data_IF_990926969873
#
_entry.id   IF_990926969873
#
_cell.length_a   1.000
_cell.length_b   1.000
_cell.length_c   1.000
_cell.angle_alpha   90.00
_cell.angle_beta   90.00
_cell.angle_gamma   90.00
#
_symmetry.space_group_name_H-M   'P 1'
#
loop_
_entity.id
_entity.type
_entity.pdbx_description
1 polymer ?
#
# COMPACT_ATOMS: atom_id res chain seq x y z
N UNK A 1 11.17 -19.62 -26.38
CA UNK A 1 10.21 -18.75 -25.68
C UNK A 1 11.20 -17.61 -24.82
N UNK A 2 11.45 -16.81 -25.38
CA UNK A 2 12.89 -15.86 -24.80
C UNK A 2 11.58 -14.55 -24.84
N UNK A 3 11.86 -14.18 -23.30
CA UNK A 3 12.48 -12.57 -23.52
C UNK A 3 11.57 -11.33 -23.46
N UNK A 4 10.17 -12.15 -22.44
CA UNK A 4 8.78 -10.59 -22.45
C UNK A 4 9.67 -10.02 -21.05
N UNK A 5 10.58 -10.14 -20.44
CA UNK A 5 11.28 -9.31 -19.33
C UNK A 5 11.80 -8.77 -20.01
N UNK A 6 13.04 -8.93 -20.76
CA UNK A 6 13.50 -8.09 -21.60
C UNK A 6 13.10 -6.70 -22.26
N UNK A 7 12.00 -7.18 -23.06
CA UNK A 7 11.25 -6.58 -23.96
C UNK A 7 10.18 -5.09 -23.30
N UNK A 8 10.03 -5.34 -22.20
CA UNK A 8 9.55 -4.72 -21.25
C UNK A 8 10.29 -3.51 -20.26
N UNK A 9 11.75 -3.68 -19.99
CA UNK A 9 12.04 -2.90 -19.78
C UNK A 9 13.04 -2.07 -20.69
N UNK A 10 13.26 -2.87 -22.15
CA UNK A 10 13.89 -1.81 -22.97
C UNK A 10 12.76 -0.60 -23.17
N UNK A 11 11.17 -1.32 -23.45
CA UNK A 11 10.05 -0.10 -23.80
C UNK A 11 9.89 0.87 -22.43
N UNK A 12 10.60 0.74 -21.18
CA UNK A 12 10.21 1.22 -20.04
C UNK A 12 11.26 1.70 -19.46
N UNK A 13 12.47 2.11 -19.89
CA UNK A 13 13.91 2.34 -19.35
C UNK A 13 13.65 3.04 -17.79
N UNK A 14 14.83 2.67 -16.85
CA UNK A 14 14.67 3.31 -15.57
C UNK A 14 15.16 4.61 -15.33
N UNK A 15 15.57 4.97 -16.53
CA UNK A 15 16.20 6.64 -16.75
C UNK A 15 14.67 7.36 -16.76
N UNK A 16 14.06 6.75 -17.48
CA UNK A 16 12.60 7.39 -17.85
C UNK A 16 11.39 7.42 -17.16
N UNK A 17 11.30 5.71 -16.45
CA UNK A 17 10.25 5.21 -15.57
C UNK A 17 10.65 5.01 -14.20
N UNK A 18 9.74 4.70 -13.58
CA UNK A 18 9.64 4.47 -12.25
C UNK A 18 8.86 3.00 -12.64
N UNK A 19 10.04 1.83 -12.11
CA UNK A 19 9.24 0.50 -12.35
C UNK A 19 9.23 -0.04 -11.35
N UNK A 20 7.73 -0.66 -10.89
CA UNK A 20 7.19 -1.53 -9.71
C UNK A 20 7.74 -3.07 -9.83
N UNK A 21 8.07 -3.68 -8.88
CA UNK A 21 8.72 -4.76 -8.49
C UNK A 21 8.07 -5.63 -9.34
N UNK A 22 6.28 -5.72 -9.32
CA UNK A 22 5.50 -6.85 -9.66
C UNK A 22 5.52 -6.77 -11.95
N UNK A 23 6.53 -5.93 -12.05
CA UNK A 23 7.24 -5.61 -13.07
C UNK A 23 8.92 -6.18 -13.60
N UNK A 24 8.90 -6.47 -12.56
CA UNK A 24 11.09 -7.39 -12.66
C UNK A 24 10.45 -8.53 -12.54
N UNK A 25 10.01 -9.14 -11.88
CA UNK A 25 9.69 -10.59 -11.95
C UNK A 25 8.42 -11.37 -13.28
N UNK A 26 8.67 -11.04 -14.10
CA UNK A 26 7.96 -11.59 -15.49
C UNK A 26 8.80 -12.73 -15.69
N UNK A 27 8.39 -13.88 -14.77
CA UNK A 27 8.82 -15.09 -15.27
C UNK A 27 7.18 -15.78 -15.92
N UNK A 28 7.01 -16.37 -16.45
CA UNK A 28 5.84 -17.03 -17.20
C UNK A 28 4.37 -16.63 -16.58
N UNK A 29 3.98 -15.84 -17.60
CA UNK A 29 2.81 -15.37 -17.98
C UNK A 29 1.77 -16.60 -18.27
N UNK A 30 0.76 -16.58 -17.69
CA UNK A 30 -0.14 -17.66 -17.89
C UNK A 30 -1.05 -17.75 -19.09
N UNK A 31 -0.96 -18.60 -20.34
CA UNK A 31 -1.58 -18.40 -21.66
C UNK A 31 -2.91 -17.48 -21.51
N UNK A 32 -3.64 -17.78 -20.59
CA UNK A 32 -4.95 -17.40 -19.92
C UNK A 32 -4.63 -15.23 -19.46
N UNK A 33 -3.87 -14.86 -19.42
CA UNK A 33 -3.68 -13.61 -19.16
C UNK A 33 -2.87 -12.92 -19.78
N UNK A 34 -3.26 -11.58 -19.91
CA UNK A 34 -2.16 -10.70 -20.54
C UNK A 34 -1.87 -9.48 -19.82
N UNK A 35 -0.88 -9.18 -19.65
CA UNK A 35 -0.56 -7.80 -18.70
C UNK A 35 -1.07 -6.67 -19.74
N UNK A 36 -0.91 -5.41 -19.48
CA UNK A 36 -1.41 -4.31 -19.63
C UNK A 36 -0.63 -3.32 -18.56
N UNK A 37 0.02 -2.65 -19.23
CA UNK A 37 1.30 -1.87 -18.60
C UNK A 37 0.73 -0.51 -18.17
N UNK A 38 0.52 -0.10 -17.30
CA UNK A 38 -0.07 1.20 -16.94
C UNK A 38 0.87 2.01 -16.42
N UNK A 39 0.86 3.26 -17.05
CA UNK A 39 1.50 4.32 -16.65
C UNK A 39 1.41 5.50 -15.79
N UNK A 40 1.35 5.70 -14.53
CA UNK A 40 1.13 6.86 -13.44
C UNK A 40 1.47 7.37 -13.64
N UNK A 41 1.11 8.90 -13.39
CA UNK A 41 2.42 10.10 -12.92
C UNK A 41 1.73 10.78 -11.58
N UNK A 42 2.50 10.80 -10.84
CA UNK A 42 2.07 11.76 -9.56
C UNK A 42 2.91 12.58 -9.76
N UNK A 43 1.63 13.81 -8.94
CA UNK A 43 1.81 15.02 -9.11
C UNK A 43 2.96 15.38 -8.42
N UNK A 44 3.67 16.34 -8.22
CA UNK A 44 4.53 17.09 -7.79
C UNK A 44 4.63 17.99 -6.86
N UNK A 45 2.72 18.87 -7.64
CA UNK A 45 2.36 19.64 -7.16
C UNK A 45 2.12 19.31 -5.64
N UNK A 46 2.46 20.33 -4.64
CA UNK A 46 1.64 19.58 -2.91
C UNK A 46 0.40 20.33 -2.57
N UNK A 47 -0.23 20.84 -3.52
CA UNK A 47 -1.93 21.44 -3.70
C UNK A 47 -2.56 20.35 -4.25
N UNK A 48 -1.77 19.23 -4.65
CA UNK A 48 -2.64 18.28 -5.28
C UNK A 48 -2.56 17.27 -4.29
N UNK A 49 -1.99 17.10 -3.05
CA UNK A 49 -1.90 16.19 -1.85
C UNK A 49 -1.43 14.56 -2.07
N UNK A 50 -0.60 14.52 -3.27
CA UNK A 50 -0.15 13.41 -4.06
C UNK A 50 0.92 12.80 -3.25
N UNK A 51 1.74 14.44 -2.93
CA UNK A 51 3.07 13.31 -2.05
C UNK A 51 3.10 14.83 -1.17
N UNK A 52 3.98 14.50 -0.05
CA UNK A 52 4.27 15.70 1.32
C UNK A 52 5.61 15.66 1.72
N UNK A 53 6.31 16.72 2.11
CA UNK A 53 7.72 16.65 2.54
C UNK A 53 7.70 15.69 3.49
N UNK A 54 8.83 15.20 3.74
CA UNK A 54 8.83 14.15 4.49
C UNK A 54 10.58 14.51 5.57
N UNK A 55 11.48 14.96 4.43
CA UNK A 55 12.43 15.39 5.72
C UNK A 55 12.85 16.60 4.59
N UNK A 56 12.91 17.62 5.25
CA UNK A 56 12.98 19.48 5.22
C UNK A 56 14.71 19.07 4.38
N UNK A 57 14.51 19.90 3.24
CA UNK A 57 16.18 20.56 3.03
C UNK A 57 17.13 20.74 4.41
N UNK A 58 18.37 20.30 4.34
CA UNK A 58 19.47 20.93 5.34
C UNK A 58 20.97 20.33 4.67
N UNK A 59 21.21 21.79 4.75
CA UNK A 59 22.64 22.09 4.21
C UNK A 59 22.71 21.65 2.70
N UNK A 60 23.24 21.20 2.31
CA UNK A 60 23.58 20.27 0.86
C UNK A 60 22.23 19.22 0.46
N UNK A 61 21.97 18.53 1.69
CA UNK A 61 20.26 17.58 1.52
C UNK A 61 19.40 18.19 1.11
N UNK A 62 19.32 17.29 -0.70
CA UNK A 62 17.93 17.91 -0.62
C UNK A 62 16.46 17.30 -0.02
N UNK A 63 15.37 18.06 -0.28
CA UNK A 63 14.16 17.93 0.38
C UNK A 63 13.80 16.15 -0.10
N UNK A 64 13.63 15.52 1.17
CA UNK A 64 12.68 14.35 0.64
C UNK A 64 10.80 14.34 0.42
N UNK A 65 10.88 13.61 -0.11
CA UNK A 65 9.45 13.38 -0.62
C UNK A 65 8.82 12.36 0.00
N UNK A 66 7.23 11.75 0.33
CA UNK A 66 6.95 11.00 0.30
C UNK A 66 5.25 10.75 -0.31
N UNK A 67 5.02 9.57 -0.92
CA UNK A 67 3.62 9.30 -1.17
C UNK A 67 2.66 9.36 -0.22
N UNK A 68 1.48 10.42 -0.81
CA UNK A 68 0.27 10.15 0.57
C UNK A 68 -0.61 9.33 0.40
N UNK A 69 -1.34 8.51 0.87
CA UNK A 69 -2.65 7.91 0.78
C UNK A 69 -3.51 8.10 -0.37
N UNK A 70 -3.40 9.46 -0.99
CA UNK A 70 -3.95 9.71 -2.16
C UNK A 70 -3.23 9.09 -3.17
N UNK A 71 -1.77 9.29 -3.80
CA UNK A 71 -1.23 8.84 -4.50
C UNK A 71 -0.92 7.19 -4.48
N UNK A 72 -1.09 6.98 -2.90
CA UNK A 72 -1.07 5.19 -3.50
C UNK A 72 -1.53 4.69 -3.38
N UNK A 73 -2.89 4.96 -3.46
CA UNK A 73 -4.38 4.52 -4.15
C UNK A 73 -4.85 4.46 -5.40
N UNK A 74 -3.97 6.10 -6.01
CA UNK A 74 -3.50 5.65 -7.60
C UNK A 74 -2.82 4.65 -7.90
N UNK A 75 -1.93 4.36 -7.39
CA UNK A 75 -1.17 2.97 -8.08
C UNK A 75 -1.60 1.89 -7.69
N UNK A 76 -2.37 1.82 -6.13
CA UNK A 76 -3.19 0.82 -5.82
C UNK A 76 -4.12 0.14 -7.38
N UNK A 77 -4.81 1.14 -7.32
CA UNK A 77 -6.21 0.90 -8.80
C UNK A 77 -5.33 0.56 -9.93
N UNK A 78 -4.35 1.42 -10.47
CA UNK A 78 -3.74 0.93 -11.89
C UNK A 78 -2.82 -0.14 -11.71
N UNK A 79 -2.70 -0.68 -10.25
CA UNK A 79 -1.95 -2.13 -10.74
C UNK A 79 -3.15 -3.30 -9.98
N UNK A 80 -4.41 -2.80 -10.07
CA UNK A 80 -5.69 -3.66 -9.88
C UNK A 80 -5.26 -4.33 -8.60
N UNK A 81 -4.66 -3.97 -7.26
CA UNK A 81 -5.05 -4.55 -5.66
C UNK A 81 -5.98 -3.91 -5.55
N UNK A 82 -6.87 -5.13 -4.71
CA UNK A 82 -8.05 -4.96 -3.96
C UNK A 82 -7.39 -4.96 -2.26
N UNK A 83 -8.15 -4.02 -1.48
CA UNK A 83 -8.61 -4.33 0.19
C UNK A 83 -9.63 -5.45 0.08
N UNK A 84 -9.20 -6.76 1.09
CA UNK A 84 -9.69 -7.67 1.66
C UNK A 84 -10.72 -6.93 2.72
N UNK A 85 -9.80 -6.53 3.54
CA UNK A 85 -10.19 -6.16 4.93
C UNK A 85 -9.35 -5.06 5.18
N UNK A 86 -10.03 -4.08 6.16
CA UNK A 86 -9.35 -3.49 6.62
C UNK A 86 -10.29 -3.20 8.49
N UNK A 87 -9.67 -3.51 9.59
CA UNK A 87 -9.98 -3.55 10.48
C UNK A 87 -9.37 -3.49 11.71
N UNK A 88 -10.04 -3.24 13.16
CA UNK A 88 -9.11 -2.69 13.90
C UNK A 88 -8.75 -4.31 15.17
N UNK A 89 -7.71 -4.98 15.85
CA UNK A 89 -7.74 -5.51 16.12
C UNK A 89 -7.00 -4.87 17.48
N UNK A 90 -6.69 -6.15 18.17
CA UNK A 90 -6.12 -5.69 19.87
C UNK A 90 -4.92 -5.35 19.37
N UNK A 91 -4.55 -4.04 20.64
CA UNK A 91 -3.08 -3.41 20.72
C UNK A 91 -2.51 -4.65 21.62
N UNK A 92 -1.51 -4.62 21.31
CA UNK A 92 -0.13 -5.46 22.03
C UNK A 92 0.05 -4.84 23.78
N UNK A 93 -0.44 -3.30 23.91
CA UNK A 93 -0.60 -3.25 25.36
C UNK A 93 -1.67 -3.79 26.25
N UNK A 94 -2.94 -4.00 25.51
CA UNK A 94 -4.37 -4.85 26.22
C UNK A 94 -3.72 -5.99 26.73
N UNK A 95 -3.35 -5.81 28.09
CA UNK A 95 -3.43 -7.10 28.85
C UNK A 95 -4.60 -8.41 28.79
N UNK A 96 -5.85 -7.58 29.16
CA UNK A 96 -6.89 -7.96 29.69
C UNK A 96 -7.30 -8.61 27.98
N UNK A 97 -7.37 -8.08 26.94
CA UNK A 97 -7.36 -8.58 25.61
C UNK A 97 -6.48 -9.71 24.73
N UNK A 98 -5.49 -9.41 25.61
CA UNK A 98 -4.51 -10.64 25.29
C UNK A 98 -4.79 -12.05 25.98
N UNK A 99 -5.41 -11.91 27.25
CA UNK A 99 -5.68 -13.07 28.22
C UNK A 99 -6.99 -13.41 26.99
N UNK A 100 -8.33 -12.82 26.75
CA UNK A 100 -8.90 -12.97 26.09
C UNK A 100 -8.68 -13.88 24.78
N UNK A 101 -7.85 -13.55 24.17
CA UNK A 101 -7.08 -13.87 22.92
C UNK A 101 -6.70 -15.40 22.94
N UNK A 102 -5.63 -15.60 24.39
CA UNK A 102 -5.39 -16.98 24.55
C UNK A 102 -6.40 -17.71 25.03
N UNK A 103 -7.62 -17.31 25.07
CA UNK A 103 -9.22 -18.31 25.34
C UNK A 103 -8.50 -18.27 27.30
N UNK A 104 -8.03 -17.54 28.26
CA UNK A 104 -7.53 -17.06 29.39
C UNK A 104 -8.87 -15.71 29.49
N UNK A 105 -9.72 -16.13 30.85
CA UNK A 105 -10.49 -15.06 30.92
C UNK A 105 -11.88 -14.75 30.89
N UNK A 106 -12.60 -14.14 30.77
CA UNK A 106 -14.01 -13.51 30.51
C UNK A 106 -13.94 -12.36 29.38
N UNK A 107 -15.06 -12.89 28.48
CA UNK A 107 -14.85 -11.81 27.63
C UNK A 107 -14.93 -10.37 28.24
N UNK A 108 -14.57 -9.31 27.78
CA UNK A 108 -14.38 -7.89 28.11
C UNK A 108 -14.47 -7.03 27.21
N UNK A 109 -15.95 -6.11 26.82
CA UNK A 109 -16.16 -5.31 25.56
C UNK A 109 -14.96 -4.52 25.63
N UNK A 110 -14.24 -4.48 24.23
CA UNK A 110 -13.01 -3.40 24.47
C UNK A 110 -13.36 -2.03 24.45
N UNK A 111 -14.78 -1.54 23.91
CA UNK A 111 -15.49 0.08 24.66
C UNK A 111 -15.35 0.51 25.78
N UNK A 112 -15.30 -0.71 26.68
CA UNK A 112 -15.05 -0.21 28.60
C UNK A 112 -13.95 0.07 28.90
N UNK A 113 -11.96 -0.46 28.01
CA UNK A 113 -11.28 -0.88 28.06
C UNK A 113 -10.37 0.81 28.14
N UNK A 114 -9.87 0.88 29.64
CA UNK A 114 -9.15 2.78 29.64
C UNK A 114 -7.97 2.65 28.63
N UNK A 115 -7.65 1.66 28.05
CA UNK A 115 -6.26 1.67 27.24
C UNK A 115 -6.93 2.46 25.94
N UNK A 116 -6.52 3.43 25.39
CA UNK A 116 -6.56 4.21 23.96
C UNK A 116 -5.56 3.79 23.07
N UNK A 117 -4.82 3.06 23.29
CA UNK A 117 -4.23 2.67 22.14
C UNK A 117 -5.11 1.68 21.23
N UNK A 118 -4.48 1.91 19.72
CA UNK A 118 -4.88 1.17 18.64
C UNK A 118 -4.16 0.73 17.73
N UNK A 119 -4.74 -0.61 17.25
CA UNK A 119 -3.90 -1.36 16.32
C UNK A 119 -4.88 -1.79 15.07
N UNK A 120 -4.94 -1.36 13.98
CA UNK A 120 -5.14 -2.41 12.86
C UNK A 120 -4.47 -3.10 11.95
N UNK A 121 -5.20 -3.83 11.12
CA UNK A 121 -4.71 -4.74 10.52
C UNK A 121 -5.34 -4.57 9.09
N UNK A 122 -4.78 -4.76 7.81
CA UNK A 122 -4.95 -4.16 6.47
C UNK A 122 -4.90 -5.58 5.51
N UNK A 123 -5.55 -6.72 4.75
CA UNK A 123 -5.87 -7.47 3.93
C UNK A 123 -5.65 -6.74 2.71
N UNK A 124 -4.32 -6.89 1.75
CA UNK A 124 -4.78 -6.74 0.38
C UNK A 124 -4.53 -7.85 -0.70
N UNK A 125 -5.13 -7.90 -1.76
CA UNK A 125 -4.97 -9.10 -2.43
C UNK A 125 -4.37 -8.38 -3.73
N UNK A 126 -3.14 -8.81 -4.43
CA UNK A 126 -1.89 -8.65 -5.42
C UNK A 126 -2.14 -9.16 -6.35
N UNK A 127 -2.86 -9.06 -7.33
CA UNK A 127 -2.36 -9.72 -9.03
C UNK A 127 -1.12 -9.70 -9.20
N UNK A 128 -0.44 -11.29 -9.41
CA UNK A 128 0.57 -11.42 -9.86
C UNK A 128 0.50 -11.70 -10.96
N UNK A 129 1.76 -11.85 -11.61
CA UNK A 129 1.54 -11.95 -13.71
C UNK A 129 1.77 -13.13 -14.16
N UNK A 130 2.13 -14.34 -12.64
CA UNK A 130 0.95 -15.96 -13.38
C UNK A 130 -0.37 -15.57 -13.15
N UNK A 131 -1.14 -14.79 -12.69
CA UNK A 131 -2.73 -14.65 -12.94
C UNK A 131 -3.19 -15.35 -11.58
N UNK A 132 -2.38 -15.38 -10.11
CA UNK A 132 -2.46 -15.46 -9.15
C UNK A 132 -2.65 -14.49 -8.44
N UNK A 133 -2.69 -14.69 -7.48
CA UNK A 133 -3.46 -13.37 -6.15
C UNK A 133 -2.52 -13.75 -5.13
N UNK A 134 -1.89 -13.15 -4.44
CA UNK A 134 -1.07 -13.29 -3.35
C UNK A 134 -1.95 -12.36 -2.05
N UNK A 135 -2.46 -12.90 -0.92
CA UNK A 135 -2.64 -12.06 -0.06
C UNK A 135 -1.28 -11.27 0.52
N UNK A 136 -1.28 -9.86 1.18
CA UNK A 136 -0.25 -9.30 1.54
C UNK A 136 -1.30 -8.50 3.11
N UNK A 137 -0.77 -8.79 4.18
CA UNK A 137 -0.92 -8.41 5.75
C UNK A 137 -0.68 -7.32 6.30
N UNK A 138 -0.61 -6.61 6.59
CA UNK A 138 -0.40 -4.99 7.38
C UNK A 138 -0.61 -4.95 8.71
N UNK A 139 0.20 -4.62 9.49
CA UNK A 139 0.00 -4.05 10.71
C UNK A 139 0.34 -2.80 10.97
N UNK A 140 -0.71 -1.78 12.00
CA UNK A 140 -0.14 -0.70 12.22
C UNK A 140 -0.63 -0.89 13.89
N UNK A 141 0.11 -0.27 14.62
CA UNK A 141 0.00 -0.14 15.93
C UNK A 141 0.55 1.52 16.80
N UNK A 142 -0.22 2.20 17.68
CA UNK A 142 -0.16 3.41 18.06
C UNK A 142 -0.15 3.29 19.12
N UNK A 143 0.57 3.48 19.98
CA UNK A 143 0.96 3.56 21.55
C UNK A 143 0.48 5.01 21.76
N UNK A 144 -0.53 4.97 22.28
CA UNK A 144 -0.77 7.05 22.50
C UNK A 144 -0.02 7.56 22.97
N UNK A 145 0.31 7.23 23.99
CA UNK A 145 1.66 7.74 25.71
C UNK A 145 2.80 8.15 24.47
N UNK A 146 3.38 7.04 23.69
CA UNK A 146 4.29 7.78 22.92
C UNK A 146 4.49 9.01 21.95
N UNK A 147 3.20 8.57 21.36
CA UNK A 147 3.00 9.61 20.07
C UNK A 147 2.70 10.95 20.58
N UNK A 148 1.86 11.40 21.95
CA UNK A 148 1.65 12.07 22.76
C UNK A 148 2.52 12.91 23.76
N UNK A 149 3.41 12.28 23.32
CA UNK A 149 4.56 12.46 24.90
C UNK A 149 4.79 13.92 24.91
N UNK A 150 5.34 14.80 23.10
CA UNK A 150 5.48 15.97 23.14
C UNK A 150 4.41 17.13 22.38
N UNK A 151 2.92 16.38 23.30
CA UNK A 151 1.96 17.13 21.97
C UNK A 151 1.46 17.94 23.40
N UNK A 152 0.84 19.12 22.70
CA UNK A 152 0.30 20.02 23.52
C UNK A 152 -1.44 19.31 23.42
N UNK A 153 -1.94 20.22 24.95
CA UNK A 153 -3.22 18.80 25.57
C UNK A 153 -4.50 19.27 24.14
N UNK A 154 -4.41 20.09 23.27
CA UNK A 154 -5.09 20.65 22.59
C UNK A 154 -5.06 19.58 21.47
N UNK A 155 -3.85 19.84 20.95
CA UNK A 155 -2.73 18.56 19.96
C UNK A 155 -3.48 16.95 20.32
N UNK A 156 -2.97 16.58 21.00
CA UNK A 156 -3.37 15.33 21.82
C UNK A 156 -4.99 15.16 21.85
N UNK A 157 -6.05 16.02 22.38
CA UNK A 157 -7.39 15.97 22.17
C UNK A 157 -7.82 15.84 20.25
N UNK A 158 -7.31 16.49 19.89
CA UNK A 158 -7.30 16.06 18.43
C UNK A 158 -6.78 14.99 17.66
N UNK A 159 -5.64 15.12 17.99
CA UNK A 159 -4.81 13.50 17.78
C UNK A 159 -5.96 12.06 18.26
N UNK A 160 -6.27 12.32 19.77
CA UNK A 160 -7.48 10.73 20.19
C UNK A 160 -8.69 10.82 19.16
N UNK A 161 -9.09 12.02 19.08
CA UNK A 161 -10.17 12.16 18.26
C UNK A 161 -10.10 11.49 16.75
N UNK A 162 -8.73 11.47 15.68
CA UNK A 162 -8.36 10.84 14.38
C UNK A 162 -7.36 9.92 14.51
N UNK A 163 -7.47 9.07 15.45
CA UNK A 163 -5.74 8.41 15.83
C UNK A 163 -6.58 6.85 15.44
N UNK A 164 -8.08 6.03 15.15
CA UNK A 164 -7.93 5.42 14.41
C UNK A 164 -7.79 5.06 13.13
N UNK A 165 -8.45 6.10 12.24
CA UNK A 165 -8.42 6.64 10.61
C UNK A 165 -7.08 6.53 10.34
N UNK A 166 -6.06 7.30 11.54
CA UNK A 166 -4.60 7.41 11.49
C UNK A 166 -4.31 6.32 11.29
N UNK A 167 -4.37 5.04 12.41
CA UNK A 167 -3.90 3.86 12.37
C UNK A 167 -4.13 3.37 11.04
N UNK A 168 -5.53 3.12 10.89
CA UNK A 168 -5.83 2.27 9.54
C UNK A 168 -5.22 2.70 8.60
N UNK A 169 -4.80 4.20 8.15
CA UNK A 169 -4.42 4.60 6.86
C UNK A 169 -3.12 4.25 6.98
N UNK A 170 -2.48 4.37 8.52
CA UNK A 170 -0.69 4.20 7.81
C UNK A 170 -0.85 2.45 7.81
N UNK A 171 -1.73 1.87 8.25
CA UNK A 171 -1.72 0.09 8.32
C UNK A 171 -1.41 0.33 6.73
N UNK A 172 -2.71 0.88 5.89
CA UNK A 172 -3.05 0.35 4.48
C UNK A 172 -1.73 0.98 3.74
N UNK A 173 -1.62 2.23 4.04
CA UNK A 173 0.00 2.51 3.36
C UNK A 173 1.40 1.90 3.46
N UNK A 174 1.33 0.63 4.62
CA UNK A 174 1.96 -0.18 4.66
C UNK A 174 1.90 -1.22 4.11
N UNK A 175 0.75 -1.51 3.83
CA UNK A 175 0.60 -3.03 2.72
C UNK A 175 0.90 -2.45 1.38
N UNK A 176 0.22 -1.52 1.26
CA UNK A 176 0.33 -0.92 -0.45
C UNK A 176 2.30 -0.74 -0.88
N UNK A 177 2.82 -0.14 0.74
CA UNK A 177 4.22 0.26 0.11
C UNK A 177 4.99 -1.32 -0.18
N UNK A 178 4.65 -1.99 0.69
CA UNK A 178 5.40 -3.71 0.83
C UNK A 178 5.07 -4.34 -0.45
N UNK A 179 3.43 -4.38 -1.14
CA UNK A 179 2.78 -4.89 -1.99
C UNK A 179 3.86 -4.45 -3.35
N UNK A 180 3.77 -3.17 -3.40
CA UNK A 180 4.37 -2.48 -4.42
C UNK A 180 6.08 -1.90 -4.80
N UNK A 181 6.34 -2.40 -3.54
CA UNK A 181 7.84 -2.41 -3.19
C UNK A 181 8.12 -0.70 -3.40
N UNK A 182 7.72 0.28 -2.97
CA UNK A 182 7.40 1.14 -3.24
C UNK A 182 8.70 2.50 -2.02
N UNK A 183 9.61 2.76 -2.30
CA UNK A 183 10.40 3.67 -1.91
C UNK A 183 9.64 4.46 -0.50
N UNK A 184 10.39 4.60 0.70
CA UNK A 184 9.97 5.81 1.70
C UNK A 184 10.02 6.73 1.36
N UNK A 185 10.55 6.82 0.70
CA UNK A 185 11.34 8.40 0.33
C UNK A 185 11.96 8.30 -1.43
N UNK A 186 11.17 9.50 -1.56
CA UNK A 186 11.74 9.99 -2.98
C UNK A 186 12.93 11.55 -3.19
N UNK A 187 13.36 11.81 -4.29
CA UNK A 187 13.60 13.22 -4.67
C UNK A 187 12.83 14.29 -5.49
N UNK A 188 12.15 15.39 -5.48
CA UNK A 188 11.38 15.71 -6.54
C UNK A 188 11.41 15.29 -7.88
N UNK A 189 12.62 14.97 -8.47
CA UNK A 189 13.53 14.78 -9.67
C UNK A 189 12.83 13.11 -9.51
N UNK A 190 12.21 12.52 -8.73
CA UNK A 190 12.07 11.26 -9.37
C UNK A 190 10.78 10.93 -9.61
N UNK A 191 10.20 11.92 -8.91
CA UNK A 191 8.26 11.92 -9.27
C UNK A 191 8.18 12.73 -10.69
N UNK A 192 9.03 12.89 -11.20
CA UNK A 192 8.91 13.82 -13.01
C UNK A 192 8.60 12.47 -13.48
N UNK A 193 9.51 11.28 -13.03
CA UNK A 193 9.34 9.83 -13.94
C UNK A 193 7.88 9.23 -13.39
N UNK A 194 7.19 9.06 -14.63
CA UNK A 194 6.01 8.11 -14.04
C UNK A 194 6.33 6.82 -13.13
N UNK A 195 5.58 6.48 -12.89
CA UNK A 195 5.10 4.90 -11.82
C UNK A 195 4.63 4.25 -13.44
N UNK A 196 5.45 3.00 -13.99
CA UNK A 196 4.78 1.97 -14.49
C UNK A 196 4.63 1.11 -13.81
N UNK A 197 2.88 0.25 -13.96
CA UNK A 197 3.02 -0.77 -12.73
C UNK A 197 2.08 -2.08 -14.19
N UNK A 198 2.14 -3.21 -13.64
CA UNK A 198 1.59 -4.42 -14.38
C UNK A 198 -0.40 -4.35 -13.80
N UNK A 199 -0.98 -4.31 -15.04
CA UNK A 199 -2.12 -5.07 -14.72
C UNK A 199 -2.56 -6.34 -15.25
N UNK A 200 -3.11 -6.91 -14.80
CA UNK A 200 -3.47 -8.37 -15.55
C UNK A 200 -5.23 -8.13 -16.07
N UNK A 201 -4.73 -8.56 -17.75
CA UNK A 201 -6.55 -8.99 -17.87
C UNK A 201 -6.62 -10.14 -18.81
N UNK A 202 -7.92 -10.44 -18.77
CA UNK A 202 -8.08 -12.31 -19.79
C UNK A 202 -7.31 -11.98 -20.82
N UNK A 203 -7.03 -13.20 -21.60
CA UNK A 203 -6.24 -13.14 -22.57
C UNK A 203 -7.43 -13.32 -23.84
N UNK A 204 -8.48 -12.50 -23.84
CA UNK A 204 -8.97 -12.66 -25.21
C UNK A 204 -8.54 -13.64 -26.85
N UNK A 205 -7.07 -13.13 -26.88
CA UNK A 205 -6.88 -14.30 -28.43
C UNK A 205 -6.62 -15.32 -27.85
N UNK A 206 -6.66 -15.86 -26.39
CA UNK A 206 -7.05 -17.44 -25.86
C UNK A 206 -8.58 -17.83 -26.44
N UNK A 207 -8.55 -18.50 -27.29
CA UNK A 207 -10.19 -19.05 -27.46
C UNK A 207 -10.27 -19.74 -26.20
N UNK A 208 -10.19 -20.59 -25.28
CA UNK A 208 -11.12 -20.55 -24.24
C UNK A 208 -11.64 -19.76 -23.22
N UNK A 209 -10.84 -18.45 -23.32
CA UNK A 209 -11.28 -17.33 -22.54
C UNK A 209 -11.84 -16.56 -23.05
N UNK A 210 -11.92 -16.54 -24.59
CA UNK A 210 -13.07 -15.83 -25.33
C UNK A 210 -13.99 -16.49 -25.68
N UNK A 211 -14.36 -17.69 -25.82
CA UNK A 211 -15.41 -18.75 -25.18
C UNK A 211 -16.51 -18.31 -23.85
N UNK A 212 -15.71 -18.71 -22.59
CA UNK A 212 -16.28 -18.03 -21.33
C UNK A 212 -16.59 -16.52 -21.21
N UNK A 213 -15.96 -15.84 -22.13
CA UNK A 213 -16.11 -14.32 -21.79
C UNK A 213 -17.32 -14.12 -22.57
N UNK A 214 -18.08 -15.10 -23.57
CA UNK A 214 -18.76 -14.60 -24.72
C UNK A 214 -20.64 -15.34 -24.10
N UNK A 215 -19.47 -15.92 -22.91
CA UNK A 215 -20.91 -17.37 -22.15
C UNK A 215 -21.53 -16.16 -20.96
N UNK A 216 -20.86 -15.59 -20.58
CA UNK A 216 -20.82 -14.50 -19.28
C UNK A 216 -21.82 -12.86 -19.40
#
# INVERSE_FOLDING_TARGET
MANNSLTITAQYPTDHYNLLVSMQTVAEIASIHKPVMNVVSISTDLNDKEIYVQEKAYGKDPAKYAITKKGLTKLMRAAGIKILSSRPVVPSTCQKCANINAGIGKAVRCGACPNKDVKYEVRISVPQLTGENIEVVAHKEIIVDDVTASMTDKQKAEFLKFRNEMCETKALNRALRAAMQIKGTYLIEEFKKPFVVAYLVPNLDNAEVKEKAVEA
#
